data_IF_442411099574
#
_entry.id   IF_442411099574
#
_cell.length_a   1.000
_cell.length_b   1.000
_cell.length_c   1.000
_cell.angle_alpha   90.00
_cell.angle_beta   90.00
_cell.angle_gamma   90.00
#
_symmetry.space_group_name_H-M   'P 1'
#
loop_
_entity.id
_entity.type
_entity.pdbx_description
1 polymer ?
#
# COMPACT_ATOMS: atom_id res chain seq x y z
N UNK A 1 -41.92 -4.70 -23.22
CA UNK A 1 -40.87 -5.53 -23.78
C UNK A 1 -40.39 -4.85 -25.00
N UNK A 2 -39.59 -4.25 -25.65
CA UNK A 2 -39.33 -3.58 -26.93
C UNK A 2 -38.49 -4.78 -27.51
N UNK A 3 -39.43 -5.25 -28.98
CA UNK A 3 -38.89 -5.58 -29.51
C UNK A 3 -37.90 -5.42 -30.58
N UNK A 4 -36.06 -6.23 -30.25
CA UNK A 4 -35.17 -5.70 -31.08
C UNK A 4 -35.27 -6.27 -32.12
N UNK A 5 -34.90 -5.84 -33.34
CA UNK A 5 -35.17 -6.01 -34.99
C UNK A 5 -33.92 -6.51 -35.02
N UNK A 6 -33.79 -7.34 -36.11
CA UNK A 6 -32.48 -7.60 -37.30
C UNK A 6 -31.75 -6.80 -36.71
N UNK A 7 -30.21 -7.74 -37.65
CA UNK A 7 -29.20 -6.29 -38.10
C UNK A 7 -29.57 -5.88 -39.30
N UNK A 8 -30.52 -6.53 -39.95
CA UNK A 8 -30.33 -5.76 -41.54
C UNK A 8 -31.41 -4.78 -41.27
N UNK A 9 -32.80 -4.94 -40.92
CA UNK A 9 -33.73 -4.00 -40.53
C UNK A 9 -33.10 -2.54 -40.04
N UNK A 10 -32.10 -2.92 -39.06
CA UNK A 10 -31.47 -1.16 -38.03
C UNK A 10 -30.59 -0.97 -39.12
N UNK A 11 -30.05 -1.61 -39.93
CA UNK A 11 -28.55 -1.26 -40.91
C UNK A 11 -28.63 -0.05 -41.64
N UNK A 12 -29.73 0.70 -41.90
CA UNK A 12 -30.40 1.82 -42.69
C UNK A 12 -30.00 2.51 -41.41
N UNK A 13 -30.85 3.03 -39.98
CA UNK A 13 -30.46 3.70 -39.57
C UNK A 13 -29.20 3.86 -38.53
N UNK A 14 -28.28 2.88 -38.52
CA UNK A 14 -26.53 2.54 -38.23
C UNK A 14 -26.12 3.79 -38.87
N UNK A 15 -26.36 3.44 -40.71
CA UNK A 15 -25.56 4.03 -41.87
C UNK A 15 -25.94 5.62 -41.71
N UNK A 16 -27.16 6.14 -41.07
CA UNK A 16 -27.29 7.45 -40.81
C UNK A 16 -26.95 7.73 -40.16
N UNK A 17 -27.02 7.25 -38.88
CA UNK A 17 -25.84 7.56 -37.56
C UNK A 17 -24.51 7.35 -37.56
N UNK A 18 -24.00 7.38 -38.93
CA UNK A 18 -22.49 6.91 -39.20
C UNK A 18 -22.63 8.37 -39.97
N UNK A 19 -23.28 8.42 -40.65
CA UNK A 19 -22.81 9.55 -41.85
C UNK A 19 -23.52 11.28 -41.16
N UNK A 20 -24.11 11.12 -39.77
CA UNK A 20 -24.48 12.03 -39.00
C UNK A 20 -25.72 12.64 -39.41
N UNK A 21 -26.53 11.95 -40.54
CA UNK A 21 -28.03 12.54 -41.01
C UNK A 21 -28.79 12.75 -39.97
N UNK A 22 -28.99 13.73 -38.77
CA UNK A 22 -29.94 13.98 -38.15
C UNK A 22 -31.41 14.03 -38.53
N UNK A 23 -31.67 14.88 -39.48
CA UNK A 23 -33.17 15.06 -40.17
C UNK A 23 -33.42 13.56 -40.36
N UNK A 24 -33.17 12.96 -41.12
CA UNK A 24 -32.80 11.41 -41.85
C UNK A 24 -33.34 10.50 -40.76
N UNK A 25 -32.60 10.77 -39.42
CA UNK A 25 -32.84 10.10 -38.22
C UNK A 25 -34.07 10.17 -37.44
N UNK A 26 -34.40 11.41 -37.56
CA UNK A 26 -35.73 12.01 -36.94
C UNK A 26 -37.17 11.18 -37.54
N UNK A 27 -37.11 11.43 -38.82
CA UNK A 27 -38.19 10.97 -39.39
C UNK A 27 -38.06 9.19 -39.66
N UNK A 28 -36.81 8.67 -39.33
CA UNK A 28 -36.91 7.21 -38.91
C UNK A 28 -37.43 6.74 -37.60
N UNK A 29 -37.64 7.88 -36.55
CA UNK A 29 -37.99 7.70 -35.49
C UNK A 29 -39.47 8.48 -35.35
N UNK A 30 -40.08 8.96 -35.91
CA UNK A 30 -41.70 9.77 -36.43
C UNK A 30 -42.16 8.60 -37.03
N UNK A 31 -41.37 7.87 -38.23
CA UNK A 31 -41.89 6.95 -38.81
C UNK A 31 -42.27 5.36 -37.74
N UNK A 32 -42.18 5.46 -36.44
CA UNK A 32 -42.51 4.48 -35.70
C UNK A 32 -41.46 3.11 -35.98
N UNK A 33 -40.07 3.28 -36.78
CA UNK A 33 -39.26 1.97 -37.23
C UNK A 33 -38.29 2.08 -35.98
N UNK A 34 -38.14 0.23 -36.05
CA UNK A 34 -37.43 -0.09 -34.49
C UNK A 34 -35.81 1.25 -34.42
N UNK A 35 -35.41 1.36 -33.78
CA UNK A 35 -33.70 2.07 -33.04
C UNK A 35 -32.98 1.43 -32.32
N UNK A 36 -33.51 0.00 -31.97
CA UNK A 36 -33.15 -1.02 -30.77
C UNK A 36 -32.07 -2.12 -31.73
N UNK A 37 -30.72 -2.77 -31.77
CA UNK A 37 -30.27 -3.88 -32.40
C UNK A 37 -30.81 -5.23 -31.60
N UNK A 38 -31.30 -6.28 -32.09
CA UNK A 38 -31.02 -7.54 -31.12
C UNK A 38 -30.14 -7.87 -31.09
N UNK A 39 -29.25 -8.05 -30.26
CA UNK A 39 -27.57 -8.63 -30.54
C UNK A 39 -27.88 -10.12 -30.35
N UNK A 40 -27.26 -10.83 -31.15
CA UNK A 40 -26.75 -12.39 -31.58
C UNK A 40 -26.30 -12.81 -30.71
N UNK A 41 -26.59 -14.08 -30.13
CA UNK A 41 -25.56 -14.90 -28.93
C UNK A 41 -24.57 -15.36 -29.61
N UNK A 42 -24.12 -15.68 -30.85
CA UNK A 42 -23.67 -16.70 -31.54
C UNK A 42 -22.54 -14.91 -32.49
N UNK A 43 -22.09 -15.32 -32.06
CA UNK A 43 -21.01 -13.97 -33.02
C UNK A 43 -20.72 -12.35 -32.38
N UNK A 44 -19.72 -11.76 -33.06
CA UNK A 44 -19.23 -10.64 -32.38
C UNK A 44 -20.64 -9.87 -32.39
N UNK A 45 -20.49 -8.83 -31.14
CA UNK A 45 -21.42 -7.56 -30.64
C UNK A 45 -21.50 -6.45 -31.87
N UNK A 46 -22.93 -6.13 -32.60
CA UNK A 46 -23.03 -4.85 -33.04
C UNK A 46 -23.07 -3.84 -32.62
N UNK A 47 -22.44 -2.49 -32.99
CA UNK A 47 -22.70 -1.19 -32.24
C UNK A 47 -24.33 -0.70 -32.49
N UNK A 48 -24.77 -0.48 -31.63
CA UNK A 48 -26.14 -0.26 -31.55
C UNK A 48 -25.87 1.48 -31.85
N UNK A 49 -27.07 2.01 -32.66
CA UNK A 49 -26.91 3.52 -33.56
C UNK A 49 -27.01 4.15 -31.89
N UNK A 50 -27.18 4.38 -30.86
CA UNK A 50 -27.33 5.24 -30.07
C UNK A 50 -25.52 5.02 -29.39
N UNK A 51 -24.74 3.99 -29.52
CA UNK A 51 -23.14 4.02 -29.38
C UNK A 51 -22.51 4.87 -30.22
N UNK A 52 -22.87 4.16 -31.81
CA UNK A 52 -22.30 5.09 -32.71
C UNK A 52 -22.89 6.38 -32.44
N UNK A 53 -23.33 7.29 -32.19
CA UNK A 53 -24.05 8.43 -31.53
C UNK A 53 -23.16 8.97 -30.52
N UNK A 54 -22.73 8.18 -29.79
CA UNK A 54 -21.72 8.43 -28.56
C UNK A 54 -20.65 8.19 -29.06
N UNK A 55 -20.17 7.69 -29.77
CA UNK A 55 -18.65 8.13 -30.38
C UNK A 55 -18.06 8.98 -31.15
N UNK A 56 -19.50 9.50 -31.74
CA UNK A 56 -19.49 10.60 -32.50
C UNK A 56 -19.02 11.67 -31.38
N UNK A 57 -19.94 11.54 -30.68
CA UNK A 57 -20.01 12.87 -29.72
C UNK A 57 -21.22 13.73 -30.03
N UNK A 58 -22.25 13.32 -30.80
CA UNK A 58 -22.83 13.86 -31.74
C UNK A 58 -24.27 14.35 -30.75
N UNK A 59 -24.31 15.65 -29.82
CA UNK A 59 -25.46 15.58 -28.88
C UNK A 59 -26.36 15.31 -29.53
N UNK A 60 -27.06 16.32 -30.41
CA UNK A 60 -28.33 16.12 -30.86
C UNK A 60 -28.97 15.15 -31.47
N UNK A 61 -28.02 14.11 -31.83
CA UNK A 61 -28.00 12.59 -32.51
C UNK A 61 -28.26 11.72 -31.00
N UNK A 62 -27.79 11.87 -30.21
CA UNK A 62 -27.94 11.02 -28.84
C UNK A 62 -29.11 11.39 -28.35
N UNK A 63 -29.77 12.68 -28.31
CA UNK A 63 -31.26 13.43 -27.63
C UNK A 63 -32.02 12.58 -28.60
N UNK A 64 -32.10 12.82 -29.82
CA UNK A 64 -32.96 12.21 -30.82
C UNK A 64 -33.33 11.04 -30.78
N UNK A 65 -32.32 9.90 -30.24
CA UNK A 65 -31.80 8.48 -30.44
C UNK A 65 -32.74 7.99 -29.02
N UNK A 66 -32.42 8.76 -27.76
CA UNK A 66 -33.12 8.28 -26.28
C UNK A 66 -34.45 8.59 -26.59
N UNK A 67 -34.78 9.78 -27.00
CA UNK A 67 -36.63 10.00 -27.57
C UNK A 67 -37.23 9.39 -27.79
N UNK A 68 -36.04 8.70 -29.00
CA UNK A 68 -36.87 7.31 -29.95
C UNK A 68 -36.83 5.69 -29.78
N UNK A 69 -36.42 6.08 -27.87
CA UNK A 69 -36.29 4.57 -26.89
C UNK A 69 -35.60 3.68 -26.96
N UNK A 70 -34.32 4.55 -27.19
CA UNK A 70 -33.11 3.76 -27.57
C UNK A 70 -32.72 3.19 -26.20
N UNK A 71 -31.92 1.91 -25.66
CA UNK A 71 -31.49 0.90 -25.32
C UNK A 71 -30.60 1.66 -24.71
N UNK A 72 -30.65 1.93 -23.03
CA UNK A 72 -29.24 2.85 -22.75
C UNK A 72 -27.98 1.65 -21.67
N UNK A 73 -28.70 1.18 -21.30
CA UNK A 73 -28.05 -0.34 -20.86
C UNK A 73 -28.51 -1.30 -20.86
N UNK A 74 -27.76 -2.77 -21.61
CA UNK A 74 -27.94 -4.01 -21.57
C UNK A 74 -26.55 -4.75 -21.18
N UNK A 75 -26.48 -6.06 -20.88
CA UNK A 75 -25.74 -6.96 -20.97
C UNK A 75 -24.54 -6.80 -21.39
N UNK A 76 -24.29 -6.51 -22.30
CA UNK A 76 -23.15 -6.39 -23.13
C UNK A 76 -22.47 -4.37 -23.51
N UNK A 77 -23.46 -3.79 -23.26
CA UNK A 77 -23.60 -2.33 -23.11
C UNK A 77 -23.88 -1.14 -22.35
N UNK A 78 -23.22 -0.16 -21.55
CA UNK A 78 -23.62 0.57 -20.77
C UNK A 78 -23.19 1.83 -21.96
N UNK A 79 -24.37 3.08 -22.16
CA UNK A 79 -24.18 4.24 -22.32
C UNK A 79 -23.64 5.13 -22.22
N UNK A 80 -23.63 5.09 -20.35
CA UNK A 80 -23.13 5.62 -19.58
C UNK A 80 -22.16 5.51 -19.35
N UNK A 81 -21.02 4.30 -19.27
CA UNK A 81 -19.50 3.84 -19.26
C UNK A 81 -19.39 4.35 -20.69
N UNK A 82 -19.64 4.34 -21.78
CA UNK A 82 -19.12 4.64 -23.00
C UNK A 82 -19.11 5.82 -23.20
N UNK A 83 -20.39 7.01 -22.53
CA UNK A 83 -19.58 8.20 -22.39
C UNK A 83 -18.96 8.25 -21.47
N UNK A 84 -18.73 8.11 -20.24
CA UNK A 84 -17.38 8.13 -19.50
C UNK A 84 -16.50 7.95 -19.64
N UNK A 85 -15.90 7.12 -20.68
CA UNK A 85 -14.99 6.60 -21.27
C UNK A 85 -14.54 7.62 -22.26
N UNK A 86 -15.40 8.47 -23.06
CA UNK A 86 -15.13 9.51 -24.08
C UNK A 86 -15.20 10.78 -23.07
N UNK A 87 -15.45 10.57 -21.71
CA UNK A 87 -15.56 12.31 -21.17
C UNK A 87 -16.40 13.06 -21.53
N UNK A 88 -17.45 12.69 -22.33
CA UNK A 88 -18.66 13.96 -22.86
C UNK A 88 -19.49 13.85 -21.69
N UNK A 89 -18.70 15.15 -20.49
CA UNK A 89 -20.06 15.38 -19.92
C UNK A 89 -21.74 15.74 -20.33
N UNK A 90 -21.44 15.93 -21.13
CA UNK A 90 -22.62 16.81 -21.76
C UNK A 90 -23.81 15.79 -22.04
N UNK A 91 -22.78 14.61 -22.55
CA UNK A 91 -23.85 13.24 -23.23
C UNK A 91 -23.71 12.66 -21.32
N UNK A 92 -23.68 12.55 -20.67
CA UNK A 92 -23.48 12.20 -19.13
C UNK A 92 -24.46 12.59 -18.61
N UNK A 93 -24.88 13.86 -18.85
CA UNK A 93 -25.86 14.51 -18.04
C UNK A 93 -27.40 14.45 -18.82
N UNK A 94 -27.03 14.40 -20.19
CA UNK A 94 -28.04 13.65 -21.13
C UNK A 94 -28.84 12.26 -20.71
N UNK A 95 -27.80 11.18 -20.69
CA UNK A 95 -28.18 9.89 -20.40
C UNK A 95 -29.10 10.02 -19.18
N UNK A 96 -28.51 10.54 -18.06
CA UNK A 96 -29.07 10.50 -16.91
C UNK A 96 -30.05 11.01 -17.08
N UNK A 97 -30.77 12.20 -17.24
CA UNK A 97 -31.88 13.02 -17.60
C UNK A 97 -32.77 11.68 -18.17
N UNK A 98 -32.41 10.74 -18.98
CA UNK A 98 -33.33 9.64 -20.03
C UNK A 98 -33.49 8.56 -19.25
N UNK A 99 -33.12 7.87 -17.65
CA UNK A 99 -32.85 7.13 -16.54
C UNK A 99 -31.66 6.28 -16.88
N UNK A 100 -30.48 6.55 -17.18
CA UNK A 100 -29.67 6.05 -16.96
C UNK A 100 -29.30 6.11 -15.30
N UNK A 101 -28.94 5.08 -14.78
CA UNK A 101 -28.37 4.61 -13.43
C UNK A 101 -27.21 4.82 -13.29
N UNK A 102 -26.89 5.91 -12.01
CA UNK A 102 -25.58 6.57 -12.08
C UNK A 102 -24.58 5.29 -11.89
N UNK A 103 -25.09 4.59 -10.76
CA UNK A 103 -24.95 2.69 -10.23
C UNK A 103 -24.42 1.80 -10.91
N UNK A 104 -24.76 1.58 -12.67
CA UNK A 104 -24.32 0.77 -13.07
C UNK A 104 -22.61 1.58 -13.96
N UNK A 105 -21.99 2.04 -13.47
CA UNK A 105 -21.10 2.51 -13.24
C UNK A 105 -20.04 2.69 -12.57
N UNK A 106 -18.86 1.67 -12.25
CA UNK A 106 -17.97 1.80 -10.94
C UNK A 106 -17.61 3.80 -10.68
N UNK A 107 -17.11 3.79 -9.29
CA UNK A 107 -16.60 5.13 -9.39
C UNK A 107 -15.19 4.86 -9.33
N UNK A 108 -14.49 3.91 -9.49
CA UNK A 108 -13.41 4.22 -10.03
C UNK A 108 -12.71 4.09 -11.82
N UNK A 109 -13.98 3.31 -12.53
CA UNK A 109 -13.73 4.23 -13.98
C UNK A 109 -14.25 6.01 -13.64
N UNK A 110 -15.29 6.52 -12.57
CA UNK A 110 -15.70 8.08 -12.68
C UNK A 110 -14.20 8.90 -12.51
N UNK A 111 -13.35 8.13 -11.55
CA UNK A 111 -12.20 8.85 -11.03
C UNK A 111 -11.24 8.99 -12.10
N UNK A 112 -10.72 7.51 -13.06
CA UNK A 112 -9.96 7.48 -14.22
C UNK A 112 -10.05 8.40 -15.19
N UNK A 113 -11.36 9.03 -15.01
CA UNK A 113 -11.83 10.00 -16.26
C UNK A 113 -10.74 11.55 -15.94
N UNK A 114 -10.53 11.59 -14.49
CA UNK A 114 -9.60 12.56 -14.01
C UNK A 114 -10.54 13.32 -13.72
N UNK A 115 -11.89 14.09 -14.37
CA UNK A 115 -12.27 14.86 -14.60
C UNK A 115 -13.17 15.59 -13.61
N UNK A 116 -12.86 16.63 -12.62
CA UNK A 116 -13.93 16.81 -11.22
C UNK A 116 -14.97 17.36 -11.72
N UNK A 117 -15.58 17.80 -12.37
CA UNK A 117 -17.02 18.28 -13.18
C UNK A 117 -17.50 16.63 -12.76
N UNK A 118 -16.90 15.88 -13.78
CA UNK A 118 -17.73 14.41 -13.62
C UNK A 118 -18.01 13.54 -12.73
N UNK A 119 -16.16 13.70 -11.92
CA UNK A 119 -16.88 13.24 -10.17
C UNK A 119 -17.58 13.86 -9.55
N UNK A 120 -18.06 14.93 -9.31
CA UNK A 120 -18.73 15.58 -8.42
C UNK A 120 -20.02 15.37 -9.06
N UNK A 121 -20.36 15.55 -10.52
CA UNK A 121 -21.80 15.13 -10.75
C UNK A 121 -21.73 13.57 -10.45
N UNK A 122 -21.28 12.57 -10.51
CA UNK A 122 -21.56 11.38 -9.57
C UNK A 122 -22.08 11.30 -8.65
N UNK A 123 -21.03 12.08 -7.60
CA UNK A 123 -21.83 11.80 -6.27
C UNK A 123 -22.63 12.75 -5.52
N UNK A 124 -22.99 13.81 -6.79
CA UNK A 124 -24.09 14.09 -6.52
C UNK A 124 -25.78 13.42 -6.51
N UNK A 125 -25.43 12.75 -7.64
CA UNK A 125 -26.24 11.84 -8.24
C UNK A 125 -26.39 10.54 -7.22
N UNK A 126 -26.03 10.64 -6.17
CA UNK A 126 -25.97 9.36 -5.54
C UNK A 126 -25.13 7.78 -5.89
N UNK A 127 -23.89 8.28 -6.41
CA UNK A 127 -22.73 7.21 -6.70
C UNK A 127 -22.40 6.77 -5.52
N UNK A 128 -21.92 5.71 -5.48
CA UNK A 128 -21.52 4.60 -4.28
C UNK A 128 -20.01 5.29 -4.37
N UNK A 129 -19.87 5.72 -3.04
CA UNK A 129 -17.97 6.05 -3.21
C UNK A 129 -17.58 5.35 -1.77
N UNK A 130 -17.89 4.42 -1.44
CA UNK A 130 -17.82 3.99 0.16
C UNK A 130 -17.10 2.50 0.02
N UNK A 131 -18.10 1.78 -0.89
CA UNK A 131 -17.95 0.21 -1.05
C UNK A 131 -16.21 -0.06 -2.33
N UNK A 132 -16.17 -0.87 -2.03
CA UNK A 132 -14.13 -1.09 -2.14
C UNK A 132 -13.65 -0.46 -2.33
N UNK A 133 -13.68 0.83 -1.42
CA UNK A 133 -12.69 2.28 -1.35
C UNK A 133 -12.34 2.44 -2.65
N UNK A 134 -13.52 2.94 -3.73
CA UNK A 134 -12.86 3.55 -4.90
C UNK A 134 -11.83 5.25 -5.05
N UNK A 135 -11.86 5.62 -3.96
CA UNK A 135 -11.18 6.68 -3.55
C UNK A 135 -9.92 6.00 -2.75
N UNK A 136 -9.74 5.40 -2.69
CA UNK A 136 -8.42 4.95 -2.18
C UNK A 136 -7.90 4.47 -3.23
N UNK A 137 -8.48 3.69 -4.28
CA UNK A 137 -7.57 3.51 -6.05
C UNK A 137 -7.59 5.03 -6.24
N UNK A 138 -8.38 5.71 -6.32
CA UNK A 138 -7.62 6.73 -7.40
C UNK A 138 -6.30 7.93 -6.70
N UNK A 139 -6.53 7.69 -5.48
CA UNK A 139 -5.42 7.99 -4.46
C UNK A 139 -3.61 7.05 -4.89
N UNK A 140 -4.08 5.61 -4.92
CA UNK A 140 -3.04 5.09 -5.35
C UNK A 140 -2.53 5.08 -6.81
N UNK A 141 -3.64 5.03 -7.76
CA UNK A 141 -3.33 6.03 -9.11
C UNK A 141 -2.88 7.15 -9.24
N UNK A 142 -2.75 7.59 -8.25
CA UNK A 142 -2.04 9.54 -8.09
C UNK A 142 -3.10 9.97 -9.81
N UNK A 143 -4.23 9.74 -9.07
CA UNK A 143 -5.73 10.67 -9.59
C UNK A 143 -5.57 12.04 -9.05
N UNK A 144 -4.47 13.12 -9.40
CA UNK A 144 -4.13 14.03 -8.44
C UNK A 144 -5.25 15.18 -8.48
N UNK A 145 -6.40 15.22 -9.62
CA UNK A 145 -7.91 15.72 -9.42
C UNK A 145 -8.65 15.18 -8.05
N UNK A 146 -8.93 14.22 -7.84
CA UNK A 146 -9.30 13.38 -5.98
C UNK A 146 -9.15 14.24 -5.08
N UNK A 147 -7.85 15.10 -4.95
CA UNK A 147 -7.47 15.82 -4.21
C UNK A 147 -8.38 16.93 -3.62
N UNK A 148 -8.67 17.21 -4.40
CA UNK A 148 -9.86 18.81 -4.28
C UNK A 148 -11.02 18.03 -4.14
N UNK A 149 -11.21 16.98 -4.93
CA UNK A 149 -12.64 16.37 -4.39
C UNK A 149 -12.86 15.33 -2.99
N UNK A 150 -11.76 15.17 -2.59
CA UNK A 150 -11.78 14.64 -1.53
C UNK A 150 -12.12 15.79 -0.25
N UNK A 151 -11.78 17.06 -0.21
CA UNK A 151 -11.89 18.21 1.12
C UNK A 151 -13.37 18.56 0.52
N UNK A 152 -13.61 18.56 -0.02
CA UNK A 152 -15.24 19.04 -0.52
C UNK A 152 -15.96 18.00 -0.24
N UNK A 153 -15.50 17.22 0.15
CA UNK A 153 -16.98 15.90 0.19
C UNK A 153 -16.60 15.08 1.57
N UNK A 154 -15.15 15.38 2.19
CA UNK A 154 -14.77 14.67 3.62
C UNK A 154 -15.36 14.66 4.59
N UNK A 155 -16.25 15.62 5.00
CA UNK A 155 -17.39 15.82 5.86
C UNK A 155 -18.66 15.04 5.33
N UNK A 156 -19.10 14.57 4.44
CA UNK A 156 -19.94 14.10 4.07
C UNK A 156 -19.98 12.65 4.20
N UNK A 157 -18.86 12.27 3.78
CA UNK A 157 -18.16 10.58 3.62
C UNK A 157 -17.10 10.59 4.75
N UNK A 158 -17.35 9.91 5.72
CA UNK A 158 -16.10 9.38 6.88
C UNK A 158 -15.03 8.55 6.57
N UNK A 159 -15.77 7.72 5.78
CA UNK A 159 -14.75 6.85 4.99
C UNK A 159 -14.07 7.31 4.03
N UNK A 160 -13.90 8.23 3.85
CA UNK A 160 -13.05 8.97 2.81
C UNK A 160 -11.12 9.57 3.58
N UNK A 161 -11.65 9.34 5.34
CA UNK A 161 -10.59 8.91 5.97
C UNK A 161 -10.05 8.18 6.34
N UNK A 162 -10.68 6.57 5.90
CA UNK A 162 -10.10 5.35 6.08
C UNK A 162 -9.42 5.23 4.59
N UNK A 163 -10.09 5.48 3.34
CA UNK A 163 -9.83 5.26 2.00
C UNK A 163 -8.00 6.29 2.21
N UNK A 164 -7.89 7.48 2.45
CA UNK A 164 -6.93 7.78 3.38
C UNK A 164 -5.76 7.72 3.51
N UNK A 165 -5.83 6.94 4.53
CA UNK A 165 -4.85 5.81 5.46
C UNK A 165 -4.50 4.67 4.44
N UNK A 166 -5.30 3.92 3.75
CA UNK A 166 -4.94 3.10 2.94
C UNK A 166 -4.15 3.35 1.55
N UNK A 167 -4.42 4.58 1.52
CA UNK A 167 -3.43 5.20 0.77
C UNK A 167 -2.28 5.67 0.94
N UNK A 168 -1.84 6.24 2.18
CA UNK A 168 -1.19 6.36 3.03
C UNK A 168 -0.19 5.33 2.82
N UNK A 169 -0.43 4.09 3.63
CA UNK A 169 0.19 2.99 3.49
C UNK A 169 0.41 2.65 2.46
N UNK A 170 -0.49 2.32 1.55
CA UNK A 170 -0.09 1.88 0.05
C UNK A 170 1.35 2.74 -0.39
N UNK A 171 1.54 3.84 -0.48
CA UNK A 171 2.68 5.25 -0.99
C UNK A 171 3.93 5.35 -0.03
N UNK A 172 3.89 4.98 1.04
CA UNK A 172 4.98 4.69 1.98
C UNK A 172 5.68 3.20 1.88
N UNK A 173 4.74 1.89 1.31
CA UNK A 173 5.23 0.41 0.91
C UNK A 173 5.98 1.15 -0.77
N UNK A 174 5.75 1.69 -1.23
CA UNK A 174 5.89 2.42 -2.54
C UNK A 174 7.23 3.36 -2.36
N UNK A 175 7.59 3.78 -1.46
CA UNK A 175 8.53 5.11 -1.35
C UNK A 175 8.12 6.33 -2.25
N UNK A 176 6.81 6.80 -2.12
CA UNK A 176 6.34 7.55 -2.74
C UNK A 176 6.02 9.05 -2.36
N UNK A 177 7.42 9.67 -2.10
CA UNK A 177 7.27 10.79 -0.78
C UNK A 177 6.70 11.93 -0.99
N UNK A 178 5.93 11.89 -2.49
CA UNK A 178 5.31 13.00 -3.14
C UNK A 178 4.20 12.80 -2.77
N UNK A 179 3.15 11.25 -2.93
CA UNK A 179 2.27 10.88 -2.55
C UNK A 179 1.94 10.85 -1.00
N UNK A 180 2.69 10.70 -0.46
CA UNK A 180 2.99 10.51 1.34
C UNK A 180 2.99 11.84 1.53
N UNK A 181 3.38 12.58 1.69
CA UNK A 181 3.50 14.27 1.64
C UNK A 181 2.20 14.59 1.65
N UNK A 182 0.87 14.17 0.24
CA UNK A 182 -0.37 14.96 -0.11
C UNK A 182 -1.24 14.04 0.67
N UNK A 183 -0.98 12.92 1.25
CA UNK A 183 -1.96 12.04 1.45
C UNK A 183 -2.23 12.81 3.54
N UNK A 184 -0.36 12.92 3.79
CA UNK A 184 -0.69 13.34 5.43
C UNK A 184 -1.01 14.71 4.68
N UNK A 185 -1.50 15.31 4.23
CA UNK A 185 -1.91 16.75 3.68
C UNK A 185 -3.11 16.82 3.92
N UNK A 186 -3.95 16.12 2.92
CA UNK A 186 -5.13 16.10 3.14
C UNK A 186 -6.02 15.35 4.76
N UNK A 187 -4.50 14.86 5.38
CA UNK A 187 -5.43 14.72 6.61
C UNK A 187 -4.85 13.03 7.28
N UNK A 188 -4.52 12.06 6.34
CA UNK A 188 -4.38 10.70 6.40
C UNK A 188 -3.50 10.45 8.13
N UNK A 189 -3.87 9.42 8.80
CA UNK A 189 -3.36 9.15 10.23
C UNK A 189 -1.96 8.21 9.24
N UNK A 190 -0.54 8.28 9.68
CA UNK A 190 0.58 7.66 9.71
C UNK A 190 0.35 6.05 10.46
N UNK A 191 0.26 6.40 12.11
CA UNK A 191 0.03 5.69 13.05
C UNK A 191 -1.21 4.56 13.51
N UNK A 192 -2.15 4.84 12.08
CA UNK A 192 -3.42 3.89 11.84
C UNK A 192 -3.18 2.48 11.38
N UNK A 193 -2.95 1.29 12.52
CA UNK A 193 -2.77 0.46 11.54
C UNK A 193 -4.06 0.17 10.41
N UNK A 194 -3.69 -0.61 9.09
CA UNK A 194 -5.07 -1.17 8.30
C UNK A 194 -3.98 -1.85 7.18
N UNK A 195 -4.92 -2.44 6.50
CA UNK A 195 -4.59 -2.63 5.18
C UNK A 195 -4.05 -1.86 4.14
N UNK A 196 -3.48 -2.25 3.50
CA UNK A 196 -3.00 -0.85 2.22
C UNK A 196 -3.69 -1.68 0.99
N UNK A 197 -4.09 -0.65 -0.18
CA UNK A 197 -5.11 -1.46 -1.05
C UNK A 197 -4.65 -2.79 -1.74
N UNK A 198 -3.66 -3.39 -2.12
CA UNK A 198 -3.76 -4.59 -2.35
C UNK A 198 -3.89 -5.72 -1.22
N UNK A 199 -3.87 -4.91 0.08
CA UNK A 199 -4.39 -6.20 1.25
C UNK A 199 -5.93 -6.41 1.02
N UNK A 200 -6.52 -5.61 0.31
CA UNK A 200 -8.17 -5.89 1.06
C UNK A 200 -8.48 -6.71 0.31
N UNK A 201 -7.80 -7.84 -0.57
CA UNK A 201 -8.65 -9.03 -0.49
C UNK A 201 -8.23 -10.07 0.14
N UNK A 202 -7.12 -10.10 0.87
CA UNK A 202 -6.74 -10.81 2.03
C UNK A 202 -7.10 -11.59 3.00
N UNK A 203 -7.23 -12.02 3.28
CA UNK A 203 -8.12 -12.39 5.36
C UNK A 203 -6.81 -12.20 6.01
N UNK A 204 -6.48 -10.80 6.44
CA UNK A 204 -5.11 -10.68 7.50
C UNK A 204 -6.20 -10.43 8.61
N UNK A 205 -5.69 -10.64 9.64
CA UNK A 205 -5.98 -10.93 11.11
C UNK A 205 -6.01 -9.07 11.49
N UNK A 206 -6.37 -8.27 12.11
CA UNK A 206 -6.35 -6.94 12.23
C UNK A 206 -5.43 -6.84 13.20
N UNK A 207 -4.42 -8.17 13.88
CA UNK A 207 -3.66 -8.34 14.40
C UNK A 207 -1.88 -7.96 13.90
N UNK A 208 -2.50 -8.14 12.66
CA UNK A 208 -1.19 -8.32 11.35
C UNK A 208 -0.80 -7.06 10.66
N UNK A 209 -2.40 -5.90 11.22
CA UNK A 209 -2.05 -4.73 10.02
C UNK A 209 -0.57 -3.94 10.68
N UNK A 210 -0.03 -2.90 9.36
CA UNK A 210 0.76 -2.37 9.99
C UNK A 210 0.12 -0.92 9.91
N UNK A 211 0.77 -0.51 10.12
CA UNK A 211 0.55 1.42 10.31
C UNK A 211 1.29 1.70 8.58
N UNK A 212 1.69 3.12 8.28
CA UNK A 212 2.13 3.80 7.22
C UNK A 212 3.44 3.60 7.64
N UNK A 213 3.91 3.95 8.65
CA UNK A 213 5.67 4.09 9.03
C UNK A 213 6.05 2.99 9.28
N UNK A 214 5.42 1.62 9.34
CA UNK A 214 5.88 0.35 9.40
C UNK A 214 5.79 0.08 7.96
N UNK A 215 4.75 0.24 7.44
CA UNK A 215 5.48 -0.21 5.51
C UNK A 215 6.27 0.61 5.02
N UNK A 216 6.45 1.72 5.80
CA UNK A 216 7.61 2.62 5.03
C UNK A 216 9.38 1.94 5.55
N UNK A 217 9.02 1.57 6.68
CA UNK A 217 10.43 1.08 7.05
C UNK A 217 10.58 -0.55 7.08
N UNK A 218 9.59 -1.44 6.95
CA UNK A 218 9.64 -2.74 6.14
C UNK A 218 9.88 -2.96 5.00
N UNK A 219 9.94 -1.54 3.93
CA UNK A 219 10.33 -1.62 2.61
C UNK A 219 11.18 -0.80 1.90
N UNK A 220 12.34 -0.54 3.49
CA UNK A 220 13.68 0.52 3.30
C UNK A 220 13.04 1.79 2.60
N UNK A 221 12.18 2.24 2.81
CA UNK A 221 11.63 3.83 2.25
C UNK A 221 11.52 5.14 3.77
N UNK A 222 13.16 4.71 3.84
CA UNK A 222 13.62 5.52 4.91
C UNK A 222 13.29 7.05 4.98
N UNK A 223 13.55 7.69 4.00
CA UNK A 223 13.45 9.27 3.52
C UNK A 223 11.58 9.60 3.81
N UNK A 224 11.00 8.66 4.11
CA UNK A 224 9.66 9.08 4.54
C UNK A 224 9.21 9.68 5.62
N UNK A 225 10.62 9.54 6.99
CA UNK A 225 10.38 9.57 7.95
C UNK A 225 11.80 11.36 8.34
N UNK A 226 12.21 11.24 7.35
CA UNK A 226 12.85 12.68 6.55
C UNK A 226 11.73 14.05 6.57
N UNK A 227 10.40 13.67 5.87
CA UNK A 227 9.92 14.13 5.50
C UNK A 227 9.06 15.31 7.35
N UNK A 228 9.15 16.87 6.71
CA UNK A 228 8.92 17.70 8.45
C UNK A 228 7.26 17.22 9.01
N UNK A 229 6.52 16.69 7.89
CA UNK A 229 5.11 16.28 8.34
C UNK A 229 5.25 15.27 9.20
N UNK A 230 5.99 14.20 9.11
CA UNK A 230 6.13 13.48 10.16
C UNK A 230 6.76 13.88 11.28
N UNK A 231 5.61 13.97 12.32
CA UNK A 231 6.53 14.12 13.71
C UNK A 231 6.48 12.45 14.72
N UNK A 232 7.49 11.77 14.52
CA UNK A 232 7.74 10.60 15.09
C UNK A 232 7.52 10.90 16.89
N UNK A 233 6.78 10.47 17.30
CA UNK A 233 6.85 10.77 18.96
C UNK A 233 7.38 9.56 19.46
N UNK A 234 8.69 9.43 20.41
CA UNK A 234 9.06 7.74 20.95
C UNK A 234 8.31 7.45 21.74
N UNK A 235 7.24 8.39 22.57
CA UNK A 235 6.35 7.80 23.90
C UNK A 235 5.42 7.65 23.04
N UNK A 236 4.96 7.45 21.90
CA UNK A 236 3.77 7.12 21.76
C UNK A 236 3.64 5.30 21.29
N UNK A 237 3.11 4.33 21.78
CA UNK A 237 3.07 2.78 21.71
C UNK A 237 3.31 1.98 21.15
N UNK A 238 2.23 2.74 19.85
CA UNK A 238 2.20 2.39 17.94
C UNK A 238 4.08 2.87 17.42
N UNK A 239 4.71 3.77 18.27
CA UNK A 239 5.88 3.72 17.33
C UNK A 239 7.00 2.70 18.19
N UNK A 240 6.59 2.19 19.14
CA UNK A 240 7.48 0.82 19.51
C UNK A 240 8.02 -0.23 18.96
N UNK A 241 6.97 -0.38 17.57
CA UNK A 241 7.15 -1.40 16.50
C UNK A 241 8.62 -1.01 15.59
N UNK A 242 8.56 0.59 15.19
CA UNK A 242 9.58 1.17 14.33
C UNK A 242 11.14 0.66 15.02
N UNK A 243 11.73 0.30 15.87
CA UNK A 243 12.88 0.11 16.69
C UNK A 243 12.53 -1.79 15.90
N UNK A 244 11.73 -2.28 15.82
CA UNK A 244 11.91 -3.82 15.84
C UNK A 244 11.87 -4.10 14.16
N UNK A 245 11.53 -3.22 13.28
CA UNK A 245 11.79 -2.54 11.48
C UNK A 245 13.20 -2.50 11.57
N UNK A 246 13.45 -1.50 12.29
CA UNK A 246 14.71 -1.24 12.31
C UNK A 246 15.93 -2.10 12.23
N UNK A 247 15.51 -3.20 13.46
CA UNK A 247 16.35 -3.86 13.43
C UNK A 247 16.32 -5.04 12.24
N UNK A 248 15.31 -4.93 11.60
CA UNK A 248 15.34 -6.15 10.19
C UNK A 248 15.87 -5.18 9.07
N UNK A 249 16.25 -4.17 8.92
CA UNK A 249 16.82 -3.94 8.17
C UNK A 249 18.09 -3.93 7.54
N UNK A 250 18.08 -3.86 6.21
CA UNK A 250 19.94 -4.30 5.54
C UNK A 250 20.87 -3.47 6.10
N UNK A 251 21.22 -2.11 7.05
CA UNK A 251 21.90 -1.37 7.41
C UNK A 251 21.37 -0.55 8.47
N UNK A 252 22.44 -0.20 8.94
CA UNK A 252 22.03 0.44 10.75
C UNK A 252 21.92 1.84 10.51
N UNK A 253 21.66 2.92 9.38
CA UNK A 253 20.95 4.13 9.10
C UNK A 253 19.61 4.61 9.74
N UNK A 254 18.66 3.27 10.01
CA UNK A 254 17.42 3.77 9.79
C UNK A 254 17.14 3.49 11.56
N UNK A 255 17.93 2.72 12.02
CA UNK A 255 18.56 2.40 13.40
C UNK A 255 18.89 4.12 14.09
N UNK A 256 20.45 4.30 13.86
CA UNK A 256 20.88 5.32 13.79
C UNK A 256 19.70 6.37 13.94
N UNK A 257 19.29 6.91 12.99
CA UNK A 257 18.40 7.86 12.98
C UNK A 257 16.58 8.02 13.61
N UNK A 258 16.29 6.56 14.28
CA UNK A 258 14.91 6.46 15.62
C UNK A 258 15.93 6.76 16.64
N UNK A 259 16.92 6.66 17.09
CA UNK A 259 18.20 6.64 18.23
C UNK A 259 18.54 8.37 18.38
N UNK A 260 18.66 8.89 17.25
CA UNK A 260 18.99 10.21 17.29
C UNK A 260 17.47 11.35 17.37
N UNK A 261 16.10 10.47 17.10
CA UNK A 261 15.17 11.18 17.34
C UNK A 261 14.42 10.74 18.67
N UNK A 262 15.40 9.97 19.75
CA UNK A 262 14.79 10.41 20.97
C UNK A 262 14.24 8.60 21.40
N UNK A 263 14.30 7.77 20.37
CA UNK A 263 14.01 6.27 20.46
C UNK A 263 14.48 5.51 21.23
N UNK A 264 14.56 5.30 22.93
CA UNK A 264 15.10 4.34 23.83
C UNK A 264 14.96 2.87 23.71
N UNK A 265 15.72 2.05 23.44
CA UNK A 265 15.23 0.83 23.14
C UNK A 265 15.59 0.21 24.91
N UNK A 266 16.29 0.58 25.99
CA UNK A 266 16.01 0.25 27.25
C UNK A 266 14.95 0.30 28.06
N UNK A 267 13.74 1.71 27.30
CA UNK A 267 12.68 1.67 27.83
C UNK A 267 11.68 0.95 27.68
N UNK A 268 11.48 -0.42 26.79
CA UNK A 268 10.98 -1.42 26.24
C UNK A 268 10.82 -2.33 27.68
N UNK A 269 9.28 -2.96 28.13
CA UNK A 269 9.24 -3.80 28.65
C UNK A 269 10.52 -5.48 29.22
N UNK A 270 11.21 -5.57 27.70
CA UNK A 270 12.25 -6.39 28.13
C UNK A 270 14.51 -6.01 28.09
N UNK A 271 13.87 -4.82 28.34
CA UNK A 271 15.14 -3.83 28.28
C UNK A 271 15.66 -3.92 27.11
N UNK A 272 15.36 -3.90 26.05
CA UNK A 272 15.89 -4.39 24.61
C UNK A 272 16.56 -5.62 24.22
N UNK A 273 16.68 -6.88 24.74
CA UNK A 273 16.83 -7.86 24.59
C UNK A 273 16.65 -8.42 23.27
N UNK A 274 14.70 -8.26 23.06
CA UNK A 274 14.15 -8.78 21.56
C UNK A 274 14.85 -8.26 20.19
N UNK A 275 15.32 -6.52 20.46
CA UNK A 275 16.01 -6.03 19.52
C UNK A 275 17.48 -6.57 18.98
N UNK A 276 18.33 -6.62 20.01
CA UNK A 276 19.73 -7.41 20.12
C UNK A 276 19.73 -8.81 19.69
N UNK A 277 18.57 -9.43 20.21
CA UNK A 277 18.37 -10.73 19.70
C UNK A 277 17.89 -10.90 18.01
N UNK A 278 17.20 -10.18 17.56
CA UNK A 278 16.84 -9.59 16.06
C UNK A 278 17.67 -9.60 15.31
N UNK A 279 18.96 -8.18 16.00
CA UNK A 279 20.16 -8.04 15.07
C UNK A 279 21.07 -9.69 14.85
N UNK A 280 21.15 -10.44 16.21
CA UNK A 280 21.78 -11.86 16.22
C UNK A 280 21.35 -12.52 15.24
N UNK A 281 19.94 -12.84 15.23
CA UNK A 281 19.65 -13.87 13.98
C UNK A 281 19.74 -13.20 12.74
N UNK A 282 19.71 -11.72 12.74
CA UNK A 282 20.06 -11.07 11.40
C UNK A 282 21.53 -11.56 10.56
N UNK A 283 22.38 -11.85 11.52
CA UNK A 283 23.60 -12.23 11.32
C UNK A 283 23.90 -13.18 9.88
N UNK A 284 22.87 -14.12 9.56
CA UNK A 284 23.19 -14.85 8.57
C UNK A 284 21.78 -14.59 7.57
N UNK A 285 22.22 -14.73 6.55
CA UNK A 285 21.18 -14.80 5.53
C UNK A 285 20.65 -16.11 5.16
N UNK A 286 19.70 -16.05 4.40
CA UNK A 286 18.81 -16.97 3.91
C UNK A 286 19.61 -18.08 3.22
N UNK A 287 20.48 -17.35 2.18
CA UNK A 287 21.39 -17.72 1.14
C UNK A 287 22.70 -18.03 1.81
N UNK A 288 22.92 -17.48 3.23
CA UNK A 288 24.34 -18.45 3.41
C UNK A 288 24.10 -19.80 4.59
N UNK A 289 22.78 -20.57 4.11
CA UNK A 289 22.28 -21.52 5.03
C UNK A 289 22.76 -22.64 3.76
N UNK A 290 24.55 -23.41 3.82
CA UNK A 290 25.57 -24.22 3.46
C UNK A 290 26.56 -23.48 3.40
N UNK A 291 27.23 -22.63 4.24
CA UNK A 291 28.45 -22.05 4.37
C UNK A 291 28.56 -22.60 5.33
N UNK A 292 29.82 -23.26 6.22
CA UNK A 292 29.72 -24.26 7.12
C UNK A 292 30.07 -23.29 9.01
N UNK A 293 31.24 -22.48 8.37
CA UNK A 293 31.90 -21.20 9.70
C UNK A 293 32.59 -20.14 8.98
N UNK A 294 32.88 -19.48 10.03
CA UNK A 294 33.63 -17.89 9.57
C UNK A 294 33.26 -17.17 8.47
N UNK A 295 31.68 -16.77 8.87
CA UNK A 295 30.82 -16.39 7.56
C UNK A 295 31.74 -14.56 8.06
N UNK A 296 31.77 -13.43 7.18
CA UNK A 296 31.81 -11.89 6.96
C UNK A 296 30.94 -11.28 6.17
N UNK A 297 30.02 -11.06 6.55
CA UNK A 297 29.38 -10.88 5.21
C UNK A 297 28.71 -8.98 5.43
N UNK A 298 28.58 -8.32 4.35
CA UNK A 298 28.31 -6.30 4.64
C UNK A 298 27.10 -6.44 6.23
N UNK A 299 26.08 -7.30 5.61
CA UNK A 299 25.02 -7.54 6.59
C UNK A 299 25.42 -7.95 7.57
N UNK A 300 25.92 -8.78 8.58
CA UNK A 300 26.57 -9.13 9.49
C UNK A 300 27.41 -8.16 9.94
N UNK A 301 28.40 -7.08 9.20
CA UNK A 301 29.07 -6.02 9.66
C UNK A 301 27.92 -5.04 10.32
N UNK A 302 26.76 -4.70 9.68
CA UNK A 302 25.47 -3.86 9.60
C UNK A 302 24.56 -3.95 10.94
N UNK A 303 24.70 -5.47 11.14
CA UNK A 303 24.29 -5.92 12.10
C UNK A 303 25.01 -5.97 14.06
N UNK A 304 26.44 -6.26 13.27
CA UNK A 304 26.78 -5.87 14.91
C UNK A 304 27.49 -4.55 15.36
N UNK A 305 27.26 -3.48 14.13
CA UNK A 305 26.68 -2.01 14.10
C UNK A 305 25.15 -1.82 15.01
N UNK A 306 24.45 -2.39 14.49
CA UNK A 306 22.86 -2.16 14.97
C UNK A 306 23.16 -2.43 16.76
N UNK A 307 23.89 -3.93 16.85
CA UNK A 307 23.63 -4.00 17.82
C UNK A 307 24.97 -3.47 19.31
N UNK A 308 25.29 -2.59 18.76
CA UNK A 308 26.29 -1.54 19.36
C UNK A 308 25.42 0.04 19.41
N UNK A 309 24.97 0.29 18.36
CA UNK A 309 24.15 1.51 18.38
C UNK A 309 22.82 0.99 19.51
N UNK A 310 22.32 0.06 20.07
CA UNK A 310 21.26 -0.47 20.90
C UNK A 310 21.95 -0.06 21.85
N UNK A 311 22.85 -0.77 22.22
CA UNK A 311 23.41 -0.73 23.89
C UNK A 311 24.00 0.64 24.29
N UNK A 312 24.45 1.06 23.24
CA UNK A 312 25.15 2.36 23.35
C UNK A 312 23.93 3.06 23.69
N UNK A 313 22.61 3.22 23.32
CA UNK A 313 21.50 3.87 23.66
C UNK A 313 20.32 3.10 24.86
N UNK A 314 21.24 2.20 25.66
CA UNK A 314 20.77 1.38 26.75
C UNK A 314 20.11 0.24 26.50
N UNK A 315 19.95 -0.19 25.53
CA UNK A 315 19.26 -1.69 25.11
C UNK A 315 20.10 -1.99 25.88
N UNK A 316 19.58 -3.73 26.58
CA UNK A 316 20.29 -4.67 27.11
C UNK A 316 19.90 -6.17 26.97
N UNK A 317 20.43 -6.83 26.85
CA UNK A 317 20.80 -8.53 26.59
C UNK A 317 20.30 -8.98 28.10
N UNK A 318 19.44 -8.99 28.05
CA UNK A 318 18.74 -10.05 29.60
C UNK A 318 18.13 -11.32 29.13
N UNK A 319 18.55 -12.49 28.65
CA UNK A 319 17.71 -13.26 28.04
C UNK A 319 17.06 -13.97 29.30
N UNK A 320 15.55 -14.27 29.17
CA UNK A 320 15.10 -14.91 30.43
C UNK A 320 14.71 -16.08 30.28
N UNK A 321 15.30 -16.80 28.77
CA UNK A 321 15.44 -18.23 28.82
C UNK A 321 16.70 -18.83 28.00
N UNK A 322 16.75 -20.21 28.24
CA UNK A 322 18.22 -20.76 27.85
C UNK A 322 18.21 -20.91 26.24
N UNK A 323 17.01 -20.92 25.96
CA UNK A 323 16.60 -21.60 24.21
C UNK A 323 17.29 -19.99 23.37
N UNK A 324 17.12 -18.65 23.98
CA UNK A 324 17.32 -17.53 23.33
C UNK A 324 19.04 -17.31 23.69
N UNK A 325 19.54 -18.07 24.46
CA UNK A 325 20.87 -17.62 24.72
C UNK A 325 22.00 -18.78 23.94
N UNK A 326 21.16 -19.95 23.49
CA UNK A 326 21.14 -21.29 22.52
C UNK A 326 21.41 -20.44 21.10
N UNK A 327 20.35 -19.39 20.65
CA UNK A 327 19.93 -19.00 19.78
C UNK A 327 21.28 -17.88 19.13
N UNK A 328 21.49 -17.50 20.17
CA UNK A 328 22.38 -16.47 20.40
C UNK A 328 23.83 -17.09 19.76
N UNK A 329 24.35 -17.86 20.48
CA UNK A 329 25.26 -18.42 20.59
C UNK A 329 25.38 -19.69 19.20
N UNK A 330 24.33 -19.90 18.49
CA UNK A 330 24.51 -20.48 17.21
C UNK A 330 24.47 -19.61 16.30
N UNK A 331 24.49 -18.46 16.27
CA UNK A 331 24.58 -17.57 15.37
C UNK A 331 25.96 -17.11 15.23
N UNK A 332 26.75 -16.70 16.29
CA UNK A 332 27.87 -16.18 16.69
C UNK A 332 28.79 -16.89 16.34
N UNK A 333 28.88 -18.54 16.02
CA UNK A 333 30.07 -19.29 16.21
C UNK A 333 29.82 -19.81 14.44
N UNK A 334 28.54 -19.08 13.77
CA UNK A 334 29.05 -19.37 12.17
C UNK A 334 30.02 -18.31 11.85
N UNK A 335 30.25 -17.38 12.60
CA UNK A 335 30.87 -15.53 12.29
C UNK A 335 32.38 -16.19 12.77
N UNK A 336 33.21 -15.01 11.66
CA UNK A 336 34.57 -14.91 12.25
C UNK A 336 34.32 -14.68 13.75
N UNK A 337 35.88 -15.44 14.73
CA UNK A 337 35.76 -15.34 15.91
C UNK A 337 35.60 -13.33 16.33
N UNK A 338 36.08 -12.59 15.69
CA UNK A 338 35.66 -11.02 15.80
C UNK A 338 34.61 -10.83 16.45
N UNK A 339 33.46 -11.39 15.77
CA UNK A 339 32.09 -11.00 16.16
C UNK A 339 31.79 -11.34 17.52
N UNK A 340 32.04 -12.57 18.23
CA UNK A 340 31.74 -12.79 19.13
C UNK A 340 32.43 -12.28 20.44
N UNK A 341 34.02 -11.94 20.05
CA UNK A 341 34.24 -10.97 21.03
C UNK A 341 33.78 -9.84 21.08
N UNK A 342 33.77 -9.46 20.04
CA UNK A 342 32.68 -7.84 19.60
C UNK A 342 32.16 -7.77 20.46
N UNK A 343 30.83 -8.61 20.62
CA UNK A 343 29.47 -8.27 21.04
C UNK A 343 30.00 -8.87 22.57
N UNK A 344 30.64 -9.88 22.85
CA UNK A 344 30.93 -9.41 24.90
C UNK A 344 31.46 -8.69 24.86
N UNK A 345 32.37 -7.38 24.13
CA UNK A 345 32.97 -6.45 24.50
C UNK A 345 31.85 -5.21 24.09
N UNK A 346 30.79 -5.35 23.52
CA UNK A 346 29.82 -4.64 23.42
C UNK A 346 28.98 -4.46 24.91
N UNK A 347 28.31 -5.71 25.28
CA UNK A 347 27.73 -6.21 26.32
C UNK A 347 28.76 -5.35 27.81
N UNK A 348 30.23 -5.43 27.74
CA UNK A 348 31.08 -5.14 28.71
C UNK A 348 30.90 -3.53 29.12
N UNK A 349 31.21 -3.06 27.81
CA UNK A 349 31.57 -1.90 27.71
C UNK A 349 30.06 -0.56 28.26
N UNK A 350 28.94 -1.28 27.56
CA UNK A 350 27.82 -0.37 28.15
C UNK A 350 26.52 -0.62 29.15
N UNK A 351 27.23 -1.75 29.91
CA UNK A 351 26.54 -2.67 31.01
C UNK A 351 25.73 -3.28 30.33
N UNK A 352 25.67 -3.64 28.98
CA UNK A 352 24.54 -4.66 28.46
C UNK A 352 24.05 -5.62 28.21
N UNK A 353 24.93 -6.58 29.44
CA UNK A 353 24.54 -8.08 29.71
C UNK A 353 25.29 -8.12 31.52
N UNK A 354 24.75 -9.25 31.60
CA UNK A 354 25.36 -9.54 32.93
C UNK A 354 26.36 -10.53 32.59
N UNK A 355 27.29 -10.67 34.27
CA UNK A 355 28.82 -11.91 33.73
C UNK A 355 27.79 -13.55 33.23
N UNK A 356 26.55 -13.50 34.53
CA UNK A 356 26.20 -14.97 34.15
C UNK A 356 25.58 -15.76 32.95
N UNK A 357 24.92 -14.69 32.24
CA UNK A 357 24.52 -14.61 30.53
C UNK A 357 25.71 -15.43 30.00
N UNK A 358 26.94 -14.04 29.81
CA UNK A 358 27.85 -14.34 28.70
C UNK A 358 28.68 -15.34 29.16
N UNK A 359 29.00 -15.90 30.31
CA UNK A 359 29.47 -17.49 30.74
C UNK A 359 28.89 -18.19 30.55
N UNK A 360 27.37 -18.38 30.43
CA UNK A 360 26.30 -19.58 29.58
C UNK A 360 26.29 -19.34 27.75
N UNK A 361 26.48 -18.16 27.50
CA UNK A 361 26.75 -17.56 26.13
C UNK A 361 27.65 -18.50 25.82
N UNK A 362 29.29 -18.77 26.55
CA UNK A 362 30.66 -19.04 26.39
C UNK A 362 30.67 -20.41 26.73
N UNK A 363 29.89 -21.47 27.46
CA UNK A 363 30.15 -22.37 27.91
C UNK A 363 30.07 -23.43 27.01
N UNK A 364 30.11 -23.76 26.12
CA UNK A 364 30.23 -24.69 24.96
C UNK A 364 31.36 -25.14 24.39
N UNK A 365 31.84 -26.24 24.38
CA UNK A 365 33.42 -26.70 23.72
C UNK A 365 33.41 -25.94 22.00
N UNK A 366 32.73 -25.91 21.54
CA UNK A 366 32.22 -25.33 20.23
C UNK A 366 32.79 -23.54 20.04
N UNK A 367 32.05 -23.01 21.03
CA UNK A 367 32.36 -21.41 21.40
C UNK A 367 33.99 -21.19 21.93
N UNK A 368 34.03 -22.11 22.65
CA UNK A 368 35.39 -21.78 23.63
C UNK A 368 36.51 -22.31 22.59
N UNK A 369 36.78 -23.19 21.76
CA UNK A 369 37.05 -23.64 20.87
C UNK A 369 37.64 -22.06 19.82
N UNK A 370 36.57 -21.27 19.31
CA UNK A 370 37.22 -20.11 18.38
C UNK A 370 37.27 -19.16 19.14
N UNK A 371 37.08 -18.89 20.54
CA UNK A 371 37.48 -17.83 21.29
C UNK A 371 39.25 -18.13 21.95
N UNK A 372 39.51 -19.33 21.89
CA UNK A 372 41.27 -19.72 22.79
C UNK A 372 42.21 -18.84 22.68
N UNK A 373 41.90 -17.88 21.37
CA UNK A 373 43.15 -16.95 20.92
C UNK A 373 42.95 -15.70 21.80
N UNK A 374 41.58 -15.57 22.25
CA UNK A 374 41.41 -14.20 22.65
C UNK A 374 40.89 -14.32 24.25
N UNK A 375 41.23 -15.56 25.08
CA UNK A 375 40.65 -15.99 26.30
C UNK A 375 41.16 -14.61 27.22
N UNK A 376 42.05 -14.01 27.55
CA UNK A 376 42.39 -13.76 28.42
C UNK A 376 41.94 -12.06 28.71
N UNK A 377 41.46 -11.49 26.86
CA UNK A 377 40.74 -10.27 26.69
C UNK A 377 39.22 -10.78 27.03
N UNK A 378 38.81 -12.20 27.13
CA UNK A 378 37.46 -12.51 27.08
C UNK A 378 37.19 -12.23 29.09
N UNK A 379 38.46 -13.13 29.74
CA UNK A 379 38.20 -12.83 31.08
C UNK A 379 38.36 -11.43 31.99
N UNK A 380 38.82 -10.59 31.06
CA UNK A 380 38.75 -9.31 31.39
C UNK A 380 37.81 -8.46 31.54
N UNK A 381 37.00 -8.88 29.95
CA UNK A 381 35.24 -8.21 29.79
C UNK A 381 34.39 -8.62 31.17
N UNK A 382 34.67 -9.94 31.28
CA UNK A 382 33.81 -11.04 32.18
C UNK A 382 33.86 -10.21 33.59
N UNK A 383 35.28 -9.21 33.75
CA UNK A 383 35.40 -8.66 34.95
C UNK A 383 34.55 -7.26 35.21
N UNK A 384 34.32 -7.08 34.39
CA UNK A 384 33.96 -5.33 33.85
C UNK A 384 32.45 -5.39 33.69
N UNK A 385 31.57 -6.65 33.58
CA UNK A 385 30.33 -6.56 33.66
C UNK A 385 29.44 -6.99 35.49
#
# INVERSE_FOLDING_TARGET
MTHGCSYDDIKPLIELCKAGKLFEVQDWIHSGKPVNIKQSQRGGRKKTPLEIAIDRGFHSLVQVLLEGGSIIADDRFNALNQALFKKRFDIIQLLVKHGADVSSVDMIDVFDTWEPKIMDYFIEHGADVETDYPLAWAFCQRIRTTLGFYKRYKHRFPSFQTQANIALRHHCKEGNLKWVSLMIWVGANPYEPGPELYDLGFDLEEEEWMNALDYAALYDHYEVFELKQIKLNPQDSRASQLLDHACFSKDARILAMFLEKGFKPGDRPDEGTELIQRCLYGLESFWDRGSTRNLDSNRAREKMKMIHLLAQNGAKWLPQDKQTIKDARLKLIKMRPDYAVEFIWIMAEYKASNQDYIKELIRTPSIKAILAEHRSTIDELLEKL
#
